data_IF_509191237724
#
_entry.id   IF_509191237724
#
_cell.length_a   1.000
_cell.length_b   1.000
_cell.length_c   1.000
_cell.angle_alpha   90.00
_cell.angle_beta   90.00
_cell.angle_gamma   90.00
#
_symmetry.space_group_name_H-M   'P 1'
#
loop_
_entity.id
_entity.type
_entity.pdbx_description
1 polymer ?
#
# COMPACT_ATOMS: atom_id res chain seq x y z
N UNK A 1 3.84 2.14 12.21
CA UNK A 1 4.40 3.41 10.83
C UNK A 1 3.77 3.01 9.72
N UNK A 2 2.23 3.07 9.28
CA UNK A 2 2.19 3.30 7.83
C UNK A 2 3.13 3.89 6.86
N UNK A 3 3.73 3.28 5.83
CA UNK A 3 4.11 3.94 4.74
C UNK A 3 2.83 3.69 3.83
N UNK A 4 3.50 4.06 2.71
CA UNK A 4 2.87 3.89 1.37
C UNK A 4 4.04 3.60 -0.06
N UNK A 5 3.32 2.89 -0.65
CA UNK A 5 4.14 2.68 -2.39
C UNK A 5 3.39 3.39 -3.37
N UNK A 6 3.52 4.09 -3.85
CA UNK A 6 3.27 4.62 -5.09
C UNK A 6 3.25 3.76 -6.91
N UNK A 7 2.30 3.91 -7.05
CA UNK A 7 2.34 2.92 -8.64
C UNK A 7 1.68 3.61 -9.80
N UNK A 8 1.67 3.77 -11.03
CA UNK A 8 1.20 4.25 -12.00
C UNK A 8 0.17 3.94 -12.37
N UNK A 9 -0.22 2.82 -11.84
CA UNK A 9 -1.90 2.65 -12.40
C UNK A 9 -2.36 1.68 -11.60
N UNK A 10 -3.33 1.81 -11.14
CA UNK A 10 -4.40 1.07 -10.56
C UNK A 10 -4.28 -0.64 -10.53
N UNK A 11 -3.82 -1.34 -11.98
CA UNK A 11 -3.59 -2.00 -11.92
C UNK A 11 -2.61 -2.82 -11.50
N UNK A 12 -1.12 -1.79 -11.42
CA UNK A 12 -0.06 -2.15 -10.99
C UNK A 12 -0.04 -2.54 -9.10
N UNK A 13 -0.82 -1.37 -8.75
CA UNK A 13 -1.08 -1.47 -7.48
C UNK A 13 -1.75 -2.51 -6.71
N UNK A 14 -2.47 -3.27 -7.99
CA UNK A 14 -3.21 -4.38 -7.40
C UNK A 14 -3.05 -5.78 -7.64
N UNK A 15 -1.49 -5.35 -8.78
CA UNK A 15 -1.24 -7.16 -8.83
C UNK A 15 0.06 -6.76 -7.76
N UNK A 16 0.51 -5.62 -7.23
CA UNK A 16 1.38 -6.31 -6.04
C UNK A 16 0.39 -6.36 -4.72
N UNK A 17 -0.58 -5.62 -4.31
CA UNK A 17 -1.73 -6.49 -3.35
C UNK A 17 -1.21 -7.76 -2.81
N UNK A 18 -2.06 -8.38 -4.24
CA UNK A 18 -1.99 -9.92 -5.06
C UNK A 18 -1.34 -10.48 -4.63
N UNK A 19 0.31 -10.25 -5.15
CA UNK A 19 1.23 -11.29 -4.45
C UNK A 19 1.41 -10.93 -3.41
N UNK A 20 1.70 -9.70 -2.68
CA UNK A 20 2.18 -9.74 -1.39
C UNK A 20 1.17 -10.48 -0.36
N UNK A 21 -0.65 -10.39 -0.76
CA UNK A 21 -1.07 -11.20 -0.26
C UNK A 21 -1.12 -12.99 -0.45
N UNK A 22 -0.14 -13.29 -1.83
CA UNK A 22 -0.33 -14.67 -1.83
C UNK A 22 1.17 -14.89 -1.05
N UNK A 23 2.46 -14.06 -0.87
CA UNK A 23 3.42 -14.64 -0.29
C UNK A 23 3.25 -14.08 1.26
N UNK A 24 1.96 -13.67 2.02
CA UNK A 24 1.81 -13.52 3.75
C UNK A 24 0.67 -14.87 3.54
N UNK A 25 0.29 -15.71 2.78
CA UNK A 25 -0.76 -16.39 2.95
C UNK A 25 -2.09 -16.29 3.24
N UNK A 26 -2.80 -15.41 2.73
CA UNK A 26 -4.03 -14.56 3.05
C UNK A 26 -5.23 -15.93 2.92
N UNK A 27 -6.33 -16.11 3.55
CA UNK A 27 -6.80 -15.08 4.77
C UNK A 27 -6.38 -14.97 6.09
N UNK A 28 -6.34 -13.54 6.25
CA UNK A 28 -6.42 -13.27 8.14
C UNK A 28 -6.16 -14.37 9.28
N UNK A 29 -5.01 -14.34 9.36
CA UNK A 29 -5.28 -15.17 11.23
C UNK A 29 -5.62 -14.04 12.41
N UNK A 30 -5.94 -14.34 13.15
CA UNK A 30 -6.79 -13.49 14.39
C UNK A 30 -5.57 -12.85 14.89
N UNK A 31 -4.16 -13.18 14.71
CA UNK A 31 -2.77 -12.29 15.15
C UNK A 31 -1.88 -11.26 14.20
N UNK A 32 -2.37 -11.40 12.63
CA UNK A 32 -2.29 -10.34 11.68
C UNK A 32 -2.59 -9.26 11.98
N UNK A 33 -1.73 -8.09 12.43
CA UNK A 33 -1.67 -6.59 12.99
C UNK A 33 -2.10 -5.53 11.54
N UNK A 34 -1.98 -6.26 10.11
CA UNK A 34 -1.88 -5.72 8.81
C UNK A 34 -2.67 -5.12 8.43
N UNK A 35 -2.66 -3.78 8.27
CA UNK A 35 -3.66 -3.18 7.78
C UNK A 35 -3.20 -3.05 5.98
N UNK A 36 -3.52 -4.52 5.30
CA UNK A 36 -3.56 -3.92 4.17
C UNK A 36 -4.58 -3.11 3.45
N UNK A 37 -4.40 -2.06 3.24
CA UNK A 37 -5.63 -1.41 2.54
C UNK A 37 -5.40 -2.03 1.31
N UNK A 38 -6.71 -1.97 0.70
CA UNK A 38 -6.84 -2.19 -1.02
C UNK A 38 -6.07 -1.16 -1.44
N UNK A 39 -5.45 -1.16 -2.82
CA UNK A 39 -4.95 0.12 -3.47
C UNK A 39 -6.36 1.06 -3.48
N UNK A 40 -5.86 2.70 -3.38
CA UNK A 40 -6.41 3.56 -3.39
C UNK A 40 -5.84 4.49 -4.65
N UNK A 41 -6.37 4.13 -5.74
CA UNK A 41 -6.28 5.26 -6.79
C UNK A 41 -6.70 6.91 -6.53
N UNK A 42 -5.72 7.73 -7.41
CA UNK A 42 -5.72 8.81 -6.86
C UNK A 42 -7.14 9.83 -7.91
N UNK A 43 -7.61 10.46 -7.66
CA UNK A 43 -8.83 11.05 -8.00
C UNK A 43 -8.61 11.44 -9.29
N UNK A 44 -7.70 12.02 -10.02
CA UNK A 44 -7.27 12.80 -11.35
C UNK A 44 -6.25 12.11 -12.08
N UNK A 45 -5.41 11.48 -12.03
CA UNK A 45 -4.28 11.21 -12.78
C UNK A 45 -4.11 9.78 -12.77
N UNK A 46 -4.86 8.94 -12.36
CA UNK A 46 -5.26 7.23 -12.49
C UNK A 46 -3.29 6.58 -11.74
N UNK A 47 -2.84 7.62 -11.08
CA UNK A 47 -1.57 6.66 -10.17
C UNK A 47 -2.76 6.28 -9.19
N UNK A 48 -1.79 4.91 -8.31
CA UNK A 48 -2.34 4.45 -7.39
C UNK A 48 -1.74 4.33 -6.18
N UNK A 49 -2.05 4.29 -4.59
CA UNK A 49 -0.87 4.11 -4.01
C UNK A 49 -1.49 2.57 -3.06
N UNK A 50 -0.58 1.90 -2.57
CA UNK A 50 -0.89 0.57 -1.40
C UNK A 50 -0.27 0.66 -0.22
N UNK A 51 -1.29 0.71 1.14
CA UNK A 51 -0.53 0.93 2.41
C UNK A 51 0.47 -0.27 2.31
N UNK A 52 1.25 -0.09 3.29
CA UNK A 52 2.75 -1.01 3.89
C UNK A 52 2.60 -1.01 5.50
N UNK A 53 2.15 -1.31 5.70
CA UNK A 53 2.57 -1.71 7.22
C UNK A 53 3.00 -3.06 8.09
N UNK A 54 3.55 -3.18 9.09
CA UNK A 54 3.84 -5.04 10.05
C UNK A 54 4.69 -5.40 8.88
N UNK A 55 3.68 -7.05 9.10
CA UNK A 55 5.00 -7.87 8.16
C UNK A 55 5.01 -7.18 6.38
N UNK A 56 4.45 -6.47 6.41
CA UNK A 56 4.50 -6.02 4.38
C UNK A 56 6.00 -5.76 4.44
N UNK A 57 6.50 -4.79 5.13
CA UNK A 57 7.51 -4.36 5.37
C UNK A 57 8.74 -5.01 5.07
N UNK A 58 8.90 -5.98 5.83
CA UNK A 58 9.59 -7.65 5.61
C UNK A 58 9.28 -8.43 4.33
N UNK A 59 8.64 -8.01 3.25
CA UNK A 59 8.35 -9.01 2.68
C UNK A 59 8.50 -7.50 1.00
N UNK A 60 9.01 -6.35 1.01
CA UNK A 60 9.28 -5.85 0.49
C UNK A 60 10.64 -5.90 -0.59
N UNK A 61 11.00 -5.82 -1.57
CA UNK A 61 11.59 -5.54 -1.99
C UNK A 61 12.95 -4.24 -1.94
N UNK A 62 14.52 -4.66 -2.11
CA UNK A 62 14.96 -3.35 -1.67
C UNK A 62 14.79 -2.31 -2.63
N UNK A 63 14.21 -2.44 -3.41
CA UNK A 63 13.47 -1.03 -4.59
C UNK A 63 12.52 -0.68 -4.00
N UNK A 64 11.44 -1.37 -3.59
CA UNK A 64 9.79 -1.26 -3.07
C UNK A 64 10.06 -0.66 -1.46
N UNK A 65 11.48 -1.36 -0.92
CA UNK A 65 11.86 -0.42 0.71
C UNK A 65 12.29 0.83 0.15
N UNK A 66 13.01 1.20 -0.47
CA UNK A 66 13.64 2.49 -1.07
C UNK A 66 12.64 3.44 -1.40
N UNK A 67 11.59 2.68 -2.35
CA UNK A 67 10.08 4.02 -2.41
C UNK A 67 9.44 4.12 -1.68
N UNK A 68 9.59 3.52 -0.42
CA UNK A 68 8.14 3.88 0.83
C UNK A 68 8.17 5.08 0.67
N UNK A 69 6.92 6.09 0.61
CA UNK A 69 6.60 7.16 1.00
C UNK A 69 5.70 7.31 2.37
N UNK A 70 5.79 8.39 2.97
CA UNK A 70 5.45 8.83 4.30
C UNK A 70 4.21 9.25 3.85
N UNK A 71 3.39 9.60 5.22
CA UNK A 71 1.87 9.73 5.06
C UNK A 71 2.02 10.93 3.81
N UNK A 72 2.89 12.23 4.77
CA UNK A 72 2.73 13.46 4.02
C UNK A 72 3.07 13.37 2.54
N UNK A 73 3.72 12.27 2.03
CA UNK A 73 3.69 13.01 0.29
C UNK A 73 2.75 11.78 -0.23
N UNK A 74 1.58 11.18 0.23
CA UNK A 74 0.61 11.20 -0.66
C UNK A 74 -0.87 11.43 -0.21
N UNK A 75 -0.69 12.89 0.74
CA UNK A 75 -2.16 13.06 1.29
C UNK A 75 -3.09 13.78 -0.22
N UNK A 76 -2.55 13.98 -1.17
CA UNK A 76 -3.41 14.13 -2.68
C UNK A 76 -3.99 13.16 -2.88
N UNK A 77 -3.84 11.80 -2.81
CA UNK A 77 -4.27 10.51 -2.62
C UNK A 77 -5.69 10.73 -1.94
N UNK A 78 -6.04 11.12 -0.66
CA UNK A 78 -6.99 11.05 0.43
C UNK A 78 -7.45 12.99 0.28
N UNK A 79 -8.89 13.14 -0.43
CA UNK A 79 -9.08 14.23 0.07
C UNK A 79 -9.77 14.31 1.15
N UNK A 80 -9.81 15.85 1.62
CA UNK A 80 -10.05 16.49 2.80
C UNK A 80 -10.82 16.03 3.64
N UNK A 81 -10.70 15.71 5.40
CA UNK A 81 -11.04 14.57 6.06
C UNK A 81 -11.67 13.35 5.54
N UNK A 82 -10.57 12.77 5.01
CA UNK A 82 -10.33 11.08 4.99
C UNK A 82 -9.25 10.79 5.80
N UNK A 83 -9.57 10.02 6.91
CA UNK A 83 -8.18 9.15 7.83
C UNK A 83 -6.93 8.62 7.13
N UNK A 84 -5.91 9.36 7.15
CA UNK A 84 -4.52 8.09 6.28
C UNK A 84 -4.15 7.31 7.25
#
# INVERSE_FOLDING_TARGET
MTKYLEFSTLAEAQAFANALATVLGYPKSETKTDVYTLPVEHPSDGRAICAVDGDALDHLTNDELAALQDPSDVEDFFPEGEPI
#
